data_IF_597070250089
#
_entry.id   IF_597070250089
#
_cell.length_a   1.000
_cell.length_b   1.000
_cell.length_c   1.000
_cell.angle_alpha   90.00
_cell.angle_beta   90.00
_cell.angle_gamma   90.00
#
_symmetry.space_group_name_H-M   'P 1'
#
loop_
_entity.id
_entity.type
_entity.pdbx_description
1 polymer ?
#
# COMPACT_ATOMS: atom_id res chain seq x y z
N UNK A 1 -3.66 -29.04 24.69
CA UNK A 1 -4.23 -27.80 24.14
C UNK A 1 -4.15 -27.68 22.75
N UNK A 2 -5.18 -27.63 22.41
CA UNK A 2 -5.40 -27.40 20.64
C UNK A 2 -4.29 -26.64 20.47
N UNK A 3 -3.07 -26.97 19.05
CA UNK A 3 -2.99 -25.78 18.69
C UNK A 3 -3.58 -24.34 17.60
N UNK A 4 -3.37 -23.40 17.75
CA UNK A 4 -3.98 -22.36 17.35
C UNK A 4 -3.91 -22.31 16.07
N UNK A 5 -4.88 -22.68 14.84
CA UNK A 5 -4.22 -22.16 13.59
C UNK A 5 -4.41 -20.92 13.13
N UNK A 6 -2.94 -20.73 11.57
CA UNK A 6 -2.93 -19.77 10.90
C UNK A 6 -2.70 -19.71 9.33
N UNK A 7 -3.10 -18.82 9.25
CA UNK A 7 -2.50 -18.75 7.92
C UNK A 7 -1.55 -17.63 7.24
N UNK A 8 -0.88 -18.29 6.90
CA UNK A 8 0.66 -17.52 6.26
C UNK A 8 0.45 -17.02 4.68
N UNK A 9 0.04 -15.84 4.51
CA UNK A 9 0.10 -15.23 3.04
C UNK A 9 1.47 -15.47 2.51
N UNK A 10 2.35 -16.73 1.82
CA UNK A 10 3.65 -16.86 1.09
C UNK A 10 3.53 -16.25 -0.17
N UNK A 11 4.36 -14.76 -0.25
CA UNK A 11 4.41 -15.11 -1.68
C UNK A 11 5.84 -15.02 -2.34
N UNK A 12 6.33 -15.92 -1.67
CA UNK A 12 7.74 -16.76 -2.41
C UNK A 12 8.81 -15.75 -1.86
N UNK A 13 8.71 -14.80 -0.99
CA UNK A 13 9.82 -13.68 -0.73
C UNK A 13 10.43 -14.59 0.52
N UNK A 14 11.19 -14.13 1.13
CA UNK A 14 12.23 -14.61 2.76
C UNK A 14 11.15 -13.84 3.55
N UNK A 15 10.42 -12.68 3.05
CA UNK A 15 9.77 -12.41 5.07
C UNK A 15 8.51 -13.28 5.01
N UNK A 16 7.97 -14.05 4.17
CA UNK A 16 6.57 -14.98 4.32
C UNK A 16 7.51 -15.95 4.55
N UNK A 17 8.06 -16.56 4.27
CA UNK A 17 8.58 -17.52 4.58
C UNK A 17 9.75 -17.52 6.17
N UNK A 18 10.07 -17.12 6.43
CA UNK A 18 10.54 -16.52 7.90
C UNK A 18 9.36 -16.33 8.59
N UNK A 19 8.30 -15.76 8.34
CA UNK A 19 7.08 -15.55 9.01
C UNK A 19 6.63 -16.58 9.53
N UNK A 20 6.35 -17.97 8.50
CA UNK A 20 5.94 -19.24 8.69
C UNK A 20 6.59 -20.68 9.68
N UNK A 21 7.95 -20.18 9.38
CA UNK A 21 8.86 -20.79 10.49
C UNK A 21 9.04 -19.96 11.64
N UNK A 22 8.55 -18.86 11.78
CA UNK A 22 8.79 -18.39 13.47
C UNK A 22 7.44 -18.96 14.37
N UNK A 23 6.42 -18.57 13.33
CA UNK A 23 5.23 -19.42 13.92
C UNK A 23 5.12 -20.46 14.27
N UNK A 24 5.59 -21.80 12.83
CA UNK A 24 5.87 -23.09 13.07
C UNK A 24 6.56 -23.29 15.00
N UNK A 25 7.55 -22.61 14.78
CA UNK A 25 8.64 -22.64 16.68
C UNK A 25 7.63 -22.32 17.00
N UNK A 26 6.67 -21.38 17.20
CA UNK A 26 5.67 -21.05 18.38
C UNK A 26 4.56 -21.59 18.68
N UNK A 27 4.41 -22.71 17.86
CA UNK A 27 3.52 -23.89 17.99
C UNK A 27 2.29 -23.66 17.24
N UNK A 28 2.52 -22.83 16.74
CA UNK A 28 0.60 -22.65 16.28
C UNK A 28 0.86 -24.05 14.89
N UNK A 29 -0.20 -23.95 14.19
CA UNK A 29 -0.73 -24.64 13.70
C UNK A 29 -0.99 -24.35 12.02
N UNK A 30 0.12 -24.44 11.04
CA UNK A 30 0.53 -23.59 10.05
C UNK A 30 0.67 -23.85 8.95
N UNK A 31 -0.42 -23.03 7.83
CA UNK A 31 -0.97 -23.43 6.70
C UNK A 31 -0.38 -22.38 5.71
N UNK A 32 0.72 -22.58 5.05
CA UNK A 32 0.66 -21.62 3.87
C UNK A 32 -0.25 -21.75 2.94
N UNK A 33 -0.48 -20.13 2.62
CA UNK A 33 -0.88 -19.45 1.02
C UNK A 33 -0.18 -19.15 0.42
N UNK A 34 -0.40 -19.21 -1.50
CA UNK A 34 -0.33 -18.09 -2.41
C UNK A 34 -1.11 -17.52 -2.90
N UNK A 35 -1.79 -16.66 -2.66
CA UNK A 35 -2.97 -15.61 -3.78
C UNK A 35 -2.08 -15.79 -4.88
N UNK A 36 -3.22 -16.38 -5.56
CA UNK A 36 -3.38 -16.13 -7.29
C UNK A 36 -4.19 -15.01 -7.43
N UNK A 37 -3.36 -14.06 -7.84
CA UNK A 37 -3.68 -12.45 -8.26
C UNK A 37 -3.70 -12.37 -9.61
N UNK A 38 -3.01 -12.91 -10.21
CA UNK A 38 -2.39 -12.87 -12.00
C UNK A 38 -3.89 -12.98 -12.92
N UNK A 39 -3.95 -12.48 -13.68
CA UNK A 39 -5.08 -13.00 -14.83
C UNK A 39 -4.48 -13.86 -15.75
N UNK A 40 -5.19 -14.49 -16.72
CA UNK A 40 -4.85 -15.82 -17.13
C UNK A 40 -3.43 -15.30 -18.48
N UNK A 41 -3.88 -13.69 -18.86
CA UNK A 41 -3.35 -13.06 -20.20
C UNK A 41 -2.04 -12.97 -19.87
N UNK A 42 -1.62 -12.77 -18.66
CA UNK A 42 -0.24 -12.06 -18.30
C UNK A 42 0.92 -13.08 -17.44
N UNK A 43 0.27 -14.61 -18.06
CA UNK A 43 0.98 -15.98 -16.59
C UNK A 43 2.21 -15.86 -17.35
N UNK A 44 2.26 -15.51 -19.13
CA UNK A 44 3.24 -15.86 -19.64
C UNK A 44 4.49 -14.34 -19.23
N UNK A 45 3.81 -13.44 -19.51
CA UNK A 45 4.41 -12.26 -18.97
C UNK A 45 5.62 -12.06 -18.08
N UNK A 46 4.53 -12.42 -17.04
CA UNK A 46 4.90 -12.45 -15.40
C UNK A 46 6.43 -13.51 -15.48
N UNK A 47 6.42 -14.74 -15.84
CA UNK A 47 7.66 -15.42 -16.11
C UNK A 47 9.19 -14.28 -15.75
N UNK A 48 9.22 -13.71 -17.24
CA UNK A 48 10.13 -13.42 -17.59
C UNK A 48 10.47 -11.96 -16.37
N UNK A 49 9.69 -11.31 -15.74
CA UNK A 49 9.85 -9.92 -14.86
C UNK A 49 10.09 -10.42 -13.73
N UNK A 50 10.30 -11.40 -12.47
CA UNK A 50 10.25 -12.03 -11.08
C UNK A 50 9.30 -11.42 -10.33
N UNK A 51 7.88 -11.15 -10.46
CA UNK A 51 6.75 -10.42 -9.76
C UNK A 51 6.32 -11.43 -8.86
N UNK A 52 6.38 -10.81 -7.55
CA UNK A 52 6.57 -11.40 -6.44
C UNK A 52 5.22 -12.72 -6.51
N UNK A 53 4.29 -12.72 -7.44
CA UNK A 53 3.01 -13.79 -7.28
C UNK A 53 3.02 -14.39 -8.31
N UNK A 54 4.32 -14.67 -9.42
CA UNK A 54 4.31 -15.25 -10.94
C UNK A 54 4.37 -16.63 -10.04
N UNK A 55 4.54 -17.69 -11.18
CA UNK A 55 5.02 -18.94 -10.81
C UNK A 55 5.93 -19.38 -10.50
N UNK A 56 7.29 -18.64 -10.69
CA UNK A 56 8.54 -18.90 -9.80
C UNK A 56 8.20 -18.68 -8.15
N UNK A 57 7.50 -17.78 -7.64
CA UNK A 57 7.15 -17.28 -6.61
C UNK A 57 6.20 -18.08 -6.28
N UNK A 58 5.44 -18.72 -6.53
CA UNK A 58 4.38 -20.44 -6.12
C UNK A 58 5.63 -21.14 -5.94
N UNK A 59 6.22 -21.93 -6.73
CA UNK A 59 7.25 -22.29 -6.45
C UNK A 59 8.41 -22.85 -5.79
N UNK A 60 8.93 -21.35 -5.64
CA UNK A 60 9.74 -21.06 -4.42
C UNK A 60 8.83 -21.68 -2.98
N UNK A 61 6.98 -20.68 -2.83
CA UNK A 61 6.70 -20.83 -1.15
C UNK A 61 6.60 -22.07 -1.52
N UNK A 62 6.07 -23.29 -2.63
CA UNK A 62 6.01 -24.51 -2.20
C UNK A 62 7.43 -25.20 -1.58
N UNK A 63 8.27 -24.62 -2.07
CA UNK A 63 9.63 -25.83 -1.85
C UNK A 63 9.90 -25.36 -0.10
N UNK A 64 9.51 -23.78 0.09
CA UNK A 64 9.75 -23.38 1.95
C UNK A 64 8.77 -24.26 2.42
N UNK A 65 7.73 -24.49 1.88
CA UNK A 65 6.44 -25.15 2.54
C UNK A 65 6.79 -26.50 2.81
N UNK A 66 7.30 -26.85 1.84
CA UNK A 66 7.78 -28.37 1.97
C UNK A 66 9.11 -28.81 3.26
N UNK A 67 10.10 -28.15 2.43
CA UNK A 67 10.82 -27.70 4.01
C UNK A 67 10.34 -27.66 5.40
N UNK A 68 9.56 -26.65 5.72
CA UNK A 68 8.98 -26.20 6.44
C UNK A 68 8.09 -27.43 7.51
N UNK A 69 7.96 -28.27 6.34
CA UNK A 69 7.00 -29.30 6.39
C UNK A 69 5.97 -28.64 6.85
N UNK A 70 5.21 -27.88 5.92
CA UNK A 70 3.54 -27.31 6.35
C UNK A 70 2.79 -27.36 5.58
N UNK A 71 1.52 -27.80 5.46
CA UNK A 71 0.06 -27.70 4.30
C UNK A 71 0.30 -26.46 3.51
N UNK A 72 0.32 -26.40 2.01
CA UNK A 72 0.73 -25.13 1.36
C UNK A 72 -0.62 -25.52 0.12
N UNK A 73 -1.04 -24.02 0.00
CA UNK A 73 -2.15 -24.34 -0.74
C UNK A 73 -2.04 -22.79 -1.94
N UNK A 74 -2.48 -22.90 -3.06
CA UNK A 74 -2.54 -21.84 -3.98
C UNK A 74 -4.26 -21.40 -4.19
N UNK A 75 -4.34 -19.99 -3.74
CA UNK A 75 -5.85 -19.32 -3.55
C UNK A 75 -6.06 -18.68 -4.69
N UNK A 76 -7.25 -19.03 -4.99
CA UNK A 76 -7.59 -18.13 -6.64
C UNK A 76 -8.10 -16.47 -6.01
N UNK A 77 -7.74 -15.39 -6.49
CA UNK A 77 -8.12 -14.29 -5.83
C UNK A 77 -7.94 -13.62 -6.97
N UNK A 78 -8.04 -13.36 -8.80
CA UNK A 78 -7.85 -12.94 -9.66
C UNK A 78 -9.30 -12.26 -9.58
N UNK A 79 -10.70 -12.37 -9.56
CA UNK A 79 -11.76 -11.17 -9.08
C UNK A 79 -11.48 -10.61 -8.14
N UNK A 80 -11.09 -10.76 -6.95
CA UNK A 80 -11.42 -9.59 -5.66
C UNK A 80 -9.82 -8.60 -6.05
N UNK A 81 -8.71 -9.11 -6.74
CA UNK A 81 -7.67 -8.33 -6.80
C UNK A 81 -8.09 -7.74 -8.35
N UNK A 82 -8.46 -8.29 -9.39
CA UNK A 82 -9.03 -7.33 -10.22
C UNK A 82 -10.19 -6.06 -9.98
N UNK A 83 -11.25 -6.32 -9.20
CA UNK A 83 -12.13 -5.77 -8.88
C UNK A 83 -11.96 -4.55 -8.48
N UNK A 84 -10.84 -4.79 -6.87
CA UNK A 84 -10.80 -3.75 -6.01
C UNK A 84 -9.26 -2.97 -6.07
N UNK A 85 -8.14 -3.82 -6.73
CA UNK A 85 -6.95 -3.21 -7.10
C UNK A 85 -6.71 -2.73 -8.36
N UNK A 86 -6.85 -3.67 -9.24
CA UNK A 86 -6.28 -2.77 -10.58
C UNK A 86 -7.67 -2.16 -11.07
N UNK A 87 -9.19 -2.38 -11.14
CA UNK A 87 -10.39 -1.42 -11.65
C UNK A 87 -9.87 0.11 -11.02
N UNK A 88 -10.26 0.03 -9.37
CA UNK A 88 -9.66 0.96 -9.19
C UNK A 88 -8.60 1.90 -9.15
N UNK A 89 -7.35 1.11 -9.07
CA UNK A 89 -5.78 1.71 -9.88
C UNK A 89 -6.66 2.36 -11.11
N UNK A 90 -7.02 1.94 -12.25
CA UNK A 90 -7.18 2.85 -13.66
C UNK A 90 -8.03 3.40 -13.09
N UNK A 91 -9.82 3.36 -12.81
CA UNK A 91 -10.42 4.52 -12.02
C UNK A 91 -9.76 5.76 -11.53
N UNK A 92 -8.76 5.56 -10.71
CA UNK A 92 -8.21 7.10 -9.80
C UNK A 92 -7.56 7.94 -10.88
N UNK A 93 -6.47 7.39 -11.43
CA UNK A 93 -5.71 7.42 -13.13
C UNK A 93 -6.75 8.06 -13.81
N UNK A 94 -7.98 7.81 -14.26
CA UNK A 94 -9.14 8.35 -14.83
C UNK A 94 -9.84 9.57 -14.76
N UNK A 95 -9.84 9.43 -13.55
CA UNK A 95 -10.18 10.66 -12.38
C UNK A 95 -9.30 11.92 -12.09
N UNK A 96 -7.55 11.84 -12.54
CA UNK A 96 -6.76 12.87 -12.26
C UNK A 96 -6.03 12.24 -10.63
N UNK A 97 -6.65 11.35 -10.02
CA UNK A 97 -6.07 10.62 -9.13
C UNK A 97 -5.07 10.06 -8.68
N UNK A 98 -4.13 9.97 -8.00
CA UNK A 98 -2.89 8.83 -7.87
C UNK A 98 -3.32 7.52 -6.66
N UNK A 99 -3.70 6.23 -7.38
CA UNK A 99 -3.88 5.40 -6.28
C UNK A 99 -3.13 4.85 -5.58
N UNK A 100 -2.84 4.30 -4.19
CA UNK A 100 -2.28 3.27 -3.59
C UNK A 100 -2.28 1.73 -3.99
N UNK A 101 -2.08 0.67 -5.01
CA UNK A 101 -2.49 -0.25 -5.02
C UNK A 101 -2.04 -1.28 -3.77
N UNK A 102 -1.31 -1.25 -3.27
CA UNK A 102 -0.52 -1.80 -1.90
C UNK A 102 -1.69 -1.55 -0.74
N UNK A 103 -2.31 -0.51 -0.50
CA UNK A 103 -3.35 -0.22 0.52
C UNK A 103 -4.11 -0.80 -0.07
N UNK A 104 -5.17 -0.83 -0.88
CA UNK A 104 -6.10 -1.45 -1.43
C UNK A 104 -6.01 -3.13 -1.78
N UNK A 105 -4.92 -3.69 -1.66
CA UNK A 105 -4.32 -5.07 -1.81
C UNK A 105 -4.09 -5.68 -0.53
N UNK A 106 -3.80 -4.74 0.44
CA UNK A 106 -4.07 -4.96 1.95
C UNK A 106 -5.68 -4.90 2.64
N UNK A 107 -6.08 -4.11 2.47
CA UNK A 107 -7.54 -3.96 2.83
C UNK A 107 -8.49 -5.07 1.82
N UNK A 108 -8.79 -5.57 0.92
CA UNK A 108 -9.48 -5.81 0.48
C UNK A 108 -9.34 -7.49 -0.06
N UNK A 109 -8.00 -7.76 -0.10
CA UNK A 109 -7.41 -9.17 -0.67
C UNK A 109 -6.71 -9.92 0.35
N UNK A 110 -5.78 -9.34 1.01
CA UNK A 110 -5.24 -9.85 1.97
C UNK A 110 -6.43 -9.88 3.52
N UNK A 111 -6.87 -8.77 4.21
CA UNK A 111 -7.46 -8.63 5.27
C UNK A 111 -9.37 -8.46 5.01
N UNK A 112 -9.32 -8.75 3.97
CA UNK A 112 -10.96 -9.16 3.54
C UNK A 112 -11.32 -10.52 3.14
N UNK A 113 -10.89 -11.00 1.93
CA UNK A 113 -10.93 -11.94 1.35
C UNK A 113 -9.92 -13.24 1.93
N UNK A 114 -8.76 -12.65 2.39
CA UNK A 114 -8.10 -14.49 2.60
C UNK A 114 -8.38 -14.41 3.89
N UNK A 115 -8.39 -13.29 4.86
CA UNK A 115 -9.12 -13.73 6.00
C UNK A 115 -10.40 -14.36 6.45
N UNK A 116 -11.14 -13.67 5.79
CA UNK A 116 -12.36 -14.79 5.10
C UNK A 116 -12.44 -15.92 5.02
N UNK A 117 -11.53 -16.57 4.37
CA UNK A 117 -11.77 -17.79 3.85
C UNK A 117 -10.59 -18.37 4.89
N UNK A 118 -9.80 -18.11 5.14
CA UNK A 118 -9.04 -18.51 6.42
C UNK A 118 -9.77 -19.06 7.79
N UNK A 119 -10.80 -18.19 7.98
CA UNK A 119 -12.03 -17.98 8.99
C UNK A 119 -13.07 -19.50 8.63
N UNK A 120 -12.85 -19.76 7.33
CA UNK A 120 -13.69 -20.78 6.70
C UNK A 120 -13.00 -22.22 6.85
N UNK A 121 -11.91 -22.01 6.66
CA UNK A 121 -11.38 -23.69 7.12
C UNK A 121 -10.71 -23.92 8.30
N UNK A 122 -11.37 -23.14 9.42
CA UNK A 122 -11.20 -23.17 10.62
C UNK A 122 -10.13 -22.38 11.51
N UNK A 123 -9.29 -21.79 10.30
CA UNK A 123 -7.53 -20.74 11.22
C UNK A 123 -8.43 -19.71 12.13
N UNK A 124 -7.81 -19.37 13.04
CA UNK A 124 -8.06 -18.00 13.91
C UNK A 124 -7.31 -17.05 13.63
N UNK A 125 -6.20 -17.10 13.01
CA UNK A 125 -5.60 -15.81 12.59
C UNK A 125 -5.06 -15.78 11.21
N UNK A 126 -4.96 -14.94 10.34
CA UNK A 126 -4.00 -14.91 9.42
C UNK A 126 -2.75 -14.16 10.11
N UNK A 127 -1.92 -14.17 8.73
CA UNK A 127 -0.29 -14.01 8.87
C UNK A 127 0.66 -13.57 7.81
N UNK A 128 1.50 -12.47 7.98
CA UNK A 128 1.95 -12.30 6.43
C UNK A 128 3.64 -11.40 7.01
N UNK A 129 4.29 -11.91 5.94
CA UNK A 129 5.89 -10.89 5.99
C UNK A 129 5.94 -9.55 6.37
N UNK A 130 4.93 -9.20 6.89
CA UNK A 130 4.98 -7.21 6.74
C UNK A 130 5.78 -6.35 7.96
N UNK A 131 6.74 -5.77 7.88
CA UNK A 131 7.22 -5.27 8.86
C UNK A 131 6.71 -4.20 9.52
N UNK A 132 5.74 -4.61 10.40
CA UNK A 132 4.67 -4.10 11.52
C UNK A 132 4.58 -4.94 12.24
N UNK A 133 3.80 -4.17 13.72
CA UNK A 133 3.53 -4.65 14.69
C UNK A 133 2.23 -4.58 15.53
N UNK A 134 1.43 -5.73 15.47
CA UNK A 134 -0.17 -5.62 16.02
C UNK A 134 0.04 -5.57 17.62
N UNK A 135 -0.51 -4.95 18.05
CA UNK A 135 -0.42 -4.86 19.63
C UNK A 135 -2.01 -4.62 20.20
N UNK A 136 -2.47 -5.60 21.47
CA UNK A 136 -3.51 -4.94 21.63
C UNK A 136 -3.07 -3.74 23.10
N UNK A 137 -3.85 -2.70 22.89
CA UNK A 137 -3.61 -1.51 24.03
C UNK A 137 -4.38 -2.13 25.73
N UNK A 138 -4.15 -0.65 26.51
CA UNK A 138 -4.43 -1.51 27.40
C UNK A 138 -6.42 -0.44 27.78
N UNK A 139 -6.32 0.17 26.38
CA UNK A 139 -8.24 0.56 26.36
C UNK A 139 -9.00 -0.52 25.73
N UNK A 140 -7.62 -2.29 25.78
CA UNK A 140 -8.94 -3.18 24.80
C UNK A 140 -8.63 -3.07 22.91
N UNK A 141 -8.15 -2.01 22.76
CA UNK A 141 -8.39 -1.59 21.03
C UNK A 141 -7.15 -2.75 20.47
N UNK A 142 -6.58 -2.52 19.38
CA UNK A 142 -5.82 -3.34 18.54
C UNK A 142 -4.86 -2.04 17.71
N UNK A 143 -3.55 -2.10 17.74
CA UNK A 143 -3.25 -0.63 16.79
C UNK A 143 -2.08 -1.26 16.05
N UNK A 144 -1.34 -1.27 15.00
CA UNK A 144 -0.36 -1.12 14.39
C UNK A 144 0.70 -0.08 15.15
N UNK A 145 1.69 -0.88 15.70
CA UNK A 145 2.66 -0.17 15.85
C UNK A 145 3.93 -0.33 14.67
N UNK A 146 4.93 0.68 14.80
CA UNK A 146 6.14 0.71 14.24
C UNK A 146 6.85 -0.37 14.59
N UNK A 147 7.38 -1.29 13.08
CA UNK A 147 8.53 -2.44 13.29
C UNK A 147 9.85 -2.12 14.30
N UNK A 148 10.44 -2.78 14.40
CA UNK A 148 11.93 -3.14 14.74
C UNK A 148 13.09 -1.68 13.89
N UNK A 149 12.67 -1.63 12.61
CA UNK A 149 13.51 -1.15 12.00
C UNK A 149 12.59 -0.07 11.08
N UNK A 150 13.17 1.04 11.05
CA UNK A 150 12.28 2.36 10.46
C UNK A 150 12.61 2.27 8.94
N UNK A 151 13.89 1.39 8.29
CA UNK A 151 14.00 1.35 7.33
C UNK A 151 13.30 0.78 6.37
N UNK A 152 12.76 -0.36 7.03
CA UNK A 152 11.43 -1.94 6.22
C UNK A 152 10.05 -1.52 6.70
N UNK A 153 9.92 -0.01 7.18
CA UNK A 153 8.75 -0.45 8.28
C UNK A 153 7.73 0.03 6.84
N UNK A 154 6.56 -0.82 6.96
CA UNK A 154 5.77 -1.21 6.38
C UNK A 154 3.91 -0.56 6.87
N UNK A 155 4.00 -0.14 8.13
CA UNK A 155 2.66 0.32 8.93
C UNK A 155 1.73 1.67 7.82
N UNK A 156 2.65 2.00 6.72
CA UNK A 156 2.20 3.29 6.38
C UNK A 156 0.85 2.51 5.09
N UNK A 157 1.01 1.42 4.89
CA UNK A 157 0.35 0.59 3.92
C UNK A 157 -1.01 -0.39 4.82
N UNK A 158 -0.62 -0.01 5.95
CA UNK A 158 -1.66 -1.06 6.94
C UNK A 158 -2.84 0.33 7.56
N UNK A 159 -2.70 1.00 7.48
CA UNK A 159 -3.57 2.15 8.38
C UNK A 159 -5.16 1.80 8.63
N UNK A 160 -5.23 1.42 7.48
CA UNK A 160 -6.77 1.01 7.24
C UNK A 160 -7.29 -0.09 7.81
N UNK A 161 -6.65 -1.23 8.20
CA UNK A 161 -7.59 -2.27 8.95
C UNK A 161 -7.86 -1.86 10.20
N UNK A 162 -9.20 -2.80 10.36
CA UNK A 162 -10.56 -2.96 11.53
C UNK A 162 -10.08 -3.56 12.23
N UNK A 163 -10.60 -3.21 13.49
CA UNK A 163 -10.33 -3.83 14.73
C UNK A 163 -10.35 -5.45 14.66
N UNK A 164 -11.50 -5.69 13.61
CA UNK A 164 -11.65 -7.52 14.07
C UNK A 164 -10.56 -8.26 13.29
N UNK A 165 -10.30 -7.43 11.86
CA UNK A 165 -8.91 -7.70 11.39
C UNK A 165 -7.52 -7.63 11.92
N UNK A 166 -7.49 -6.71 13.14
CA UNK A 166 -6.15 -6.52 13.69
C UNK A 166 -6.39 -7.42 15.05
N UNK A 167 -7.40 -8.33 15.48
CA UNK A 167 -7.39 -8.89 16.26
C UNK A 167 -7.22 -10.79 15.83
N UNK A 168 -7.07 -10.59 14.55
CA UNK A 168 -6.51 -11.58 14.22
C UNK A 168 -5.84 -11.67 12.92
N UNK A 169 -4.81 -10.85 13.94
CA UNK A 169 -3.79 -10.79 12.53
C UNK A 169 -2.46 -10.63 13.55
N UNK A 170 -1.28 -11.58 12.49
CA UNK A 170 -0.02 -11.88 13.05
C UNK A 170 0.88 -11.13 12.27
N UNK A 171 1.91 -10.49 12.55
CA UNK A 171 3.17 -9.84 11.77
C UNK A 171 4.35 -10.30 12.54
N UNK A 172 4.84 -11.49 12.43
CA UNK A 172 5.89 -11.74 13.30
C UNK A 172 7.57 -11.92 13.04
N UNK A 173 7.74 -11.11 11.81
CA UNK A 173 8.63 -10.28 11.11
C UNK A 173 8.92 -8.88 11.49
N UNK A 174 7.88 -8.39 12.14
CA UNK A 174 8.36 -6.83 12.40
C UNK A 174 8.66 -6.40 13.57
N UNK A 175 9.30 -7.70 14.59
CA UNK A 175 10.22 -7.50 15.81
C UNK A 175 11.71 -7.56 15.00
N UNK A 176 11.99 -8.12 13.84
CA UNK A 176 13.02 -8.33 13.43
C UNK A 176 13.63 -7.19 12.61
N UNK A 177 15.39 -6.86 12.04
CA UNK A 177 15.53 -6.33 10.83
C UNK A 177 15.73 -7.06 10.16
N UNK A 178 15.82 -6.89 8.45
CA UNK A 178 15.61 -7.31 7.06
C UNK A 178 16.98 -8.04 6.98
N UNK A 179 18.22 -7.77 7.90
CA UNK A 179 19.86 -8.62 7.79
C UNK A 179 19.55 -9.76 9.10
N UNK A 180 18.51 -9.73 9.99
CA UNK A 180 17.92 -10.74 11.18
C UNK A 180 17.07 -11.64 10.39
N UNK A 181 16.47 -10.88 9.62
CA UNK A 181 15.34 -12.12 8.51
C UNK A 181 16.48 -13.29 7.40
N UNK A 182 16.82 -12.44 7.00
CA UNK A 182 17.99 -13.60 6.49
C UNK A 182 19.04 -14.33 6.65
N UNK A 183 19.60 -13.40 8.11
CA UNK A 183 20.22 -14.84 8.75
C UNK A 183 19.51 -15.92 9.22
N UNK A 184 18.07 -15.58 9.95
CA UNK A 184 17.25 -16.65 10.05
C UNK A 184 17.09 -17.55 8.91
N UNK A 185 16.67 -17.14 7.61
CA UNK A 185 16.87 -17.78 6.48
C UNK A 185 17.68 -18.86 6.11
N UNK A 186 18.96 -18.23 5.90
CA UNK A 186 19.90 -19.24 5.78
C UNK A 186 20.23 -20.14 7.05
N UNK A 187 20.15 -19.60 8.30
CA UNK A 187 20.20 -20.42 9.45
C UNK A 187 19.49 -22.11 9.30
N UNK A 188 18.42 -21.68 8.60
CA UNK A 188 17.07 -22.99 8.41
C UNK A 188 17.01 -23.66 6.87
N UNK A 189 18.29 -23.14 6.18
CA UNK A 189 18.58 -23.27 4.62
C UNK A 189 17.56 -23.19 3.65
N UNK A 190 16.59 -21.98 3.85
CA UNK A 190 15.67 -21.53 3.38
C UNK A 190 15.96 -21.15 1.51
N UNK A 191 15.59 -21.73 0.67
CA UNK A 191 16.29 -21.22 -0.95
C UNK A 191 16.19 -19.75 -1.16
N UNK A 192 15.17 -18.80 -0.60
CA UNK A 192 14.74 -17.62 -0.76
C UNK A 192 15.47 -16.80 -0.07
N UNK A 193 16.55 -17.05 0.97
CA UNK A 193 17.17 -15.89 1.46
C UNK A 193 17.80 -14.98 1.09
N UNK A 194 18.07 -15.13 -0.05
CA UNK A 194 19.32 -13.95 -0.94
C UNK A 194 18.44 -13.80 -2.30
N UNK A 195 16.77 -14.35 -2.07
CA UNK A 195 15.69 -13.24 -3.30
C UNK A 195 15.94 -12.13 -3.01
N UNK A 196 15.96 -10.91 -4.22
CA UNK A 196 15.73 -9.61 -3.87
C UNK A 196 14.14 -9.20 -3.49
N UNK A 197 13.86 -8.16 -2.81
CA UNK A 197 12.22 -7.46 -2.28
C UNK A 197 11.91 -7.45 -3.63
N UNK A 198 10.65 -7.28 -3.92
CA UNK A 198 9.51 -6.58 -4.92
C UNK A 198 9.88 -5.03 -4.59
N UNK A 199 10.13 -4.41 -5.48
CA UNK A 199 10.39 -2.62 -5.05
C UNK A 199 9.13 -1.82 -5.81
N UNK A 200 8.46 -2.29 -7.05
CA UNK A 200 7.66 -2.09 -8.15
C UNK A 200 5.76 -2.54 -7.86
N UNK A 201 4.97 -1.97 -8.51
CA UNK A 201 3.78 -2.09 -8.69
C UNK A 201 3.44 -3.79 -9.23
N UNK A 202 2.87 -4.45 -8.41
CA UNK A 202 3.30 -6.37 -8.70
C UNK A 202 2.41 -6.48 -10.00
N UNK A 203 1.64 -5.85 -10.83
CA UNK A 203 0.73 -5.86 -11.98
C UNK A 203 1.04 -5.11 -12.74
N UNK A 204 2.43 -3.99 -12.86
CA UNK A 204 3.04 -3.37 -13.60
C UNK A 204 4.37 -3.70 -14.06
N UNK A 205 4.71 -4.46 -14.60
CA UNK A 205 5.70 -5.28 -14.77
C UNK A 205 7.01 -3.84 -15.25
N UNK A 206 6.87 -3.75 -16.34
CA UNK A 206 7.84 -2.33 -16.56
C UNK A 206 7.82 -0.84 -16.00
N UNK A 207 6.83 -0.95 -14.94
CA UNK A 207 6.93 0.63 -14.29
C UNK A 207 5.90 1.41 -15.68
N UNK A 208 5.38 1.19 -16.90
CA UNK A 208 5.04 2.38 -17.52
C UNK A 208 3.08 1.53 -17.30
N UNK A 209 3.10 2.16 -16.02
CA UNK A 209 1.04 2.56 -15.33
C UNK A 209 0.22 3.10 -16.61
N UNK A 210 0.88 4.10 -17.60
CA UNK A 210 -0.03 4.26 -18.57
C UNK A 210 -0.53 3.72 -20.00
N UNK A 211 0.83 2.83 -20.22
CA UNK A 211 0.61 1.77 -21.14
C UNK A 211 -0.41 0.61 -20.54
N UNK A 212 -0.59 0.21 -19.26
CA UNK A 212 -1.01 -0.57 -18.71
C UNK A 212 -2.38 0.07 -18.73
N UNK A 213 -2.94 0.84 -18.19
CA UNK A 213 -3.88 1.75 -18.08
C UNK A 213 -4.94 1.83 -19.44
N UNK A 214 -4.07 1.74 -20.90
CA UNK A 214 -4.47 1.93 -22.08
C UNK A 214 -5.12 0.42 -22.70
N UNK A 215 -4.19 -0.51 -22.00
CA UNK A 215 -4.26 -1.95 -22.26
C UNK A 215 -5.48 -2.37 -21.61
N UNK A 216 -5.56 -2.05 -20.34
CA UNK A 216 -6.42 -2.33 -19.97
C UNK A 216 -8.01 -1.88 -19.40
N UNK A 217 -7.90 -0.83 -20.04
CA UNK A 217 -9.46 -0.04 -20.27
C UNK A 217 -9.66 0.24 -21.42
N UNK A 218 -11.23 1.00 -21.54
CA UNK A 218 -11.81 1.49 -22.35
C UNK A 218 -11.62 2.50 -22.76
N UNK A 219 -10.75 3.74 -21.56
CA UNK A 219 -11.10 5.10 -22.26
C UNK A 219 -10.08 5.32 -22.98
N UNK A 220 -11.23 6.46 -23.58
CA UNK A 220 -10.43 7.34 -24.63
C UNK A 220 -9.55 8.10 -24.14
N UNK A 221 -7.76 7.92 -23.94
CA UNK A 221 -6.91 8.92 -23.10
C UNK A 221 -6.50 10.33 -24.56
N UNK A 222 -6.94 11.35 -24.36
CA UNK A 222 -7.04 12.31 -25.10
C UNK A 222 -5.66 13.35 -24.68
N UNK A 223 -4.92 14.09 -25.75
CA UNK A 223 -4.52 15.40 -25.81
C UNK A 223 -5.54 16.33 -25.01
N UNK A 224 -4.19 16.90 -24.07
CA UNK A 224 -5.15 18.35 -23.58
C UNK A 224 -4.22 19.28 -23.18
N UNK A 225 -4.51 20.57 -22.15
CA UNK A 225 -3.39 21.58 -22.56
C UNK A 225 -2.83 21.42 -20.72
N UNK A 226 -1.53 21.75 -20.78
CA UNK A 226 -0.74 22.39 -19.74
C UNK A 226 -1.25 23.60 -19.13
N UNK A 227 -1.50 24.53 -18.29
CA UNK A 227 -2.00 25.25 -18.01
C UNK A 227 -1.41 26.14 -16.45
N UNK A 228 -0.99 27.29 -16.58
CA UNK A 228 -0.60 27.76 -15.18
C UNK A 228 -1.87 28.36 -14.27
N UNK A 229 -1.24 28.37 -12.91
CA UNK A 229 -2.52 28.58 -11.83
C UNK A 229 -3.37 30.01 -12.66
N UNK A 230 -2.79 30.61 -13.42
CA UNK A 230 -4.15 31.77 -13.91
C UNK A 230 -4.88 31.54 -15.39
N UNK A 231 -4.50 30.04 -15.64
CA UNK A 231 -5.22 29.90 -16.70
C UNK A 231 -4.53 30.10 -17.67
N UNK A 232 -3.11 30.59 -17.78
CA UNK A 232 -2.44 30.57 -19.53
C UNK A 232 -2.04 28.91 -19.71
N UNK A 233 -2.33 28.61 -21.25
CA UNK A 233 -1.71 27.65 -21.92
C UNK A 233 -0.69 27.92 -21.94
N UNK A 234 0.45 27.04 -21.40
CA UNK A 234 1.91 26.42 -21.70
C UNK A 234 2.04 25.44 -22.53
N UNK A 235 1.06 24.82 -23.30
CA UNK A 235 1.90 23.74 -23.75
C UNK A 235 0.53 22.66 -23.87
N UNK A 236 1.04 21.07 -24.49
CA UNK A 236 0.00 20.33 -24.58
C UNK A 236 0.58 19.05 -24.13
N UNK A 237 -0.29 18.34 -23.31
CA UNK A 237 0.12 16.69 -22.90
C UNK A 237 -0.74 15.81 -23.33
N UNK A 238 0.02 14.69 -23.49
CA UNK A 238 -0.54 13.46 -24.49
C UNK A 238 -1.61 12.74 -23.23
N UNK A 239 -2.32 13.48 -22.43
CA UNK A 239 -3.46 12.64 -21.55
C UNK A 239 -3.23 12.87 -20.09
N UNK A 240 -4.19 12.75 -19.47
CA UNK A 240 -4.02 13.22 -17.87
C UNK A 240 -3.31 11.95 -17.15
N UNK A 241 -3.43 10.67 -17.81
CA UNK A 241 -3.07 9.59 -17.22
C UNK A 241 -1.40 9.49 -16.74
N UNK A 242 -0.75 10.27 -17.45
CA UNK A 242 0.17 10.50 -17.55
C UNK A 242 0.99 11.24 -16.68
N UNK A 243 0.25 11.99 -15.70
CA UNK A 243 0.80 12.63 -15.06
C UNK A 243 0.28 12.60 -13.24
N UNK A 244 1.36 12.92 -12.23
CA UNK A 244 1.00 12.68 -11.07
C UNK A 244 1.35 14.11 -10.04
N UNK A 245 0.47 14.82 -9.37
CA UNK A 245 0.89 15.49 -8.58
C UNK A 245 2.10 16.05 -7.64
N UNK A 246 2.99 16.90 -8.23
CA UNK A 246 4.14 17.21 -7.92
C UNK A 246 5.35 16.53 -8.94
N UNK A 247 4.84 16.29 -9.53
CA UNK A 247 5.58 15.44 -11.23
C UNK A 247 6.52 16.73 -11.95
N UNK A 248 8.09 16.70 -11.80
CA UNK A 248 8.67 17.49 -12.51
C UNK A 248 9.41 16.84 -13.49
N UNK A 249 9.42 15.93 -13.89
CA UNK A 249 10.31 15.16 -14.84
C UNK A 249 9.25 14.77 -16.28
N UNK A 250 9.18 14.87 -17.45
CA UNK A 250 8.95 13.90 -18.38
C UNK A 250 7.03 15.16 -18.98
N UNK A 251 7.10 16.34 -18.49
CA UNK A 251 6.40 16.95 -19.10
C UNK A 251 6.75 17.33 -20.32
N UNK A 252 8.09 17.91 -20.63
CA UNK A 252 8.18 18.42 -22.24
C UNK A 252 7.86 19.67 -22.25
N UNK A 253 8.17 20.50 -20.91
CA UNK A 253 8.07 22.28 -21.36
C UNK A 253 9.00 22.84 -21.15
N UNK A 254 9.29 23.61 -21.79
CA UNK A 254 10.53 24.74 -22.09
C UNK A 254 9.66 26.30 -21.51
N UNK A 255 10.19 26.10 -20.68
CA UNK A 255 9.28 27.65 -19.83
C UNK A 255 10.54 28.69 -18.73
N UNK A 256 11.43 28.08 -18.97
CA UNK A 256 13.43 28.47 -18.40
C UNK A 256 13.65 28.61 -17.29
N UNK A 257 12.31 28.13 -16.42
CA UNK A 257 12.46 27.29 -15.34
C UNK A 257 11.52 26.42 -14.86
N UNK A 258 12.25 25.39 -13.39
CA UNK A 258 11.33 24.25 -13.12
C UNK A 258 9.73 24.49 -13.11
N UNK A 259 9.10 23.46 -13.25
CA UNK A 259 7.88 23.97 -12.94
C UNK A 259 7.04 22.08 -12.54
N UNK A 260 6.19 22.08 -11.96
CA UNK A 260 5.87 20.98 -10.87
C UNK A 260 4.22 20.84 -11.29
N UNK A 261 3.65 19.54 -11.42
CA UNK A 261 2.26 19.73 -11.54
C UNK A 261 1.42 19.95 -10.20
N UNK A 262 0.49 20.86 -10.30
CA UNK A 262 0.09 21.15 -9.05
C UNK A 262 -1.66 20.40 -9.10
N UNK A 263 -2.28 20.29 -9.92
CA UNK A 263 -3.50 19.80 -10.09
C UNK A 263 -3.50 19.05 -11.34
N UNK A 264 -4.41 18.23 -11.29
CA UNK A 264 -5.27 17.52 -12.23
C UNK A 264 -6.53 17.81 -12.78
N UNK A 265 -6.77 18.22 -13.63
CA UNK A 265 -8.56 18.44 -14.48
C UNK A 265 -8.95 17.59 -14.71
N UNK A 266 -9.96 16.71 -14.68
CA UNK A 266 -10.04 15.63 -15.29
C UNK A 266 -11.18 16.45 -16.59
N UNK A 267 -12.17 16.78 -15.77
CA UNK A 267 -13.74 17.21 -16.46
C UNK A 267 -13.53 18.46 -17.23
N UNK A 268 -11.83 19.29 -17.25
CA UNK A 268 -11.50 20.02 -18.53
C UNK A 268 -10.47 19.52 -19.34
N UNK A 269 -9.65 18.20 -19.08
CA UNK A 269 -8.83 17.58 -19.34
C UNK A 269 -7.36 18.43 -19.78
N UNK A 270 -7.00 18.89 -18.43
CA UNK A 270 -6.02 19.75 -17.95
C UNK A 270 -5.02 19.30 -17.01
N UNK A 271 -3.80 20.26 -17.35
CA UNK A 271 -2.91 19.69 -16.48
C UNK A 271 -2.35 21.05 -15.68
N UNK A 272 -2.34 21.29 -14.17
CA UNK A 272 -2.13 22.53 -13.83
C UNK A 272 -0.71 22.35 -13.32
N UNK A 273 -0.19 23.45 -13.76
CA UNK A 273 1.38 23.25 -13.89
C UNK A 273 2.05 24.47 -12.66
N UNK A 274 2.79 24.99 -12.05
CA UNK A 274 3.64 26.17 -11.72
C UNK A 274 4.87 25.76 -10.55
N UNK A 275 5.29 26.66 -9.88
CA UNK A 275 6.68 26.76 -9.12
C UNK A 275 6.17 25.95 -8.21
N UNK A 276 7.16 25.76 -7.35
CA UNK A 276 7.84 24.58 -6.38
C UNK A 276 6.96 25.04 -5.01
N UNK A 277 6.96 27.26 -5.05
CA UNK A 277 6.14 27.28 -3.89
C UNK A 277 4.59 27.11 -4.55
N UNK A 278 4.32 26.90 -5.02
CA UNK A 278 2.92 27.00 -5.30
C UNK A 278 1.93 25.10 -4.97
N UNK A 279 3.40 24.54 -5.42
CA UNK A 279 2.96 23.16 -5.02
C UNK A 279 3.14 22.78 -3.93
N UNK A 280 3.21 24.03 -2.69
CA UNK A 280 3.31 23.39 -1.19
C UNK A 280 1.67 23.96 -0.61
N UNK A 281 1.18 23.19 0.65
CA UNK A 281 0.62 23.62 1.18
C UNK A 281 0.08 22.76 2.51
N UNK A 282 -0.04 23.82 4.17
CA UNK A 282 -0.21 23.61 5.26
C UNK A 282 -1.51 22.70 5.25
N UNK A 283 -2.25 22.08 4.79
CA UNK A 283 -3.46 21.75 4.64
C UNK A 283 -3.71 20.59 4.46
N UNK A 284 -4.44 19.02 4.36
CA UNK A 284 -4.67 18.19 3.85
C UNK A 284 -6.13 17.50 4.31
N UNK A 285 -6.78 17.51 3.24
CA UNK A 285 -8.26 17.03 3.93
C UNK A 285 -8.12 15.36 3.59
N UNK A 286 -8.76 14.66 4.11
CA UNK A 286 -8.82 13.39 3.65
C UNK A 286 -10.09 12.84 4.35
N UNK A 287 -10.31 11.98 3.35
CA UNK A 287 -11.72 10.83 3.83
C UNK A 287 -11.69 9.64 3.78
N UNK A 288 -12.68 8.34 4.27
CA UNK A 288 -12.80 7.30 4.39
C UNK A 288 -11.44 6.65 5.62
N UNK A 289 -11.80 7.74 6.91
CA UNK A 289 -11.11 7.60 7.70
C UNK A 289 -11.28 6.53 8.78
N UNK A 290 -9.77 5.84 9.21
CA UNK A 290 -9.83 4.77 10.18
C UNK A 290 -9.21 5.15 11.24
N UNK A 291 -9.67 4.57 12.35
CA UNK A 291 -8.35 5.19 13.64
C UNK A 291 -8.86 3.73 14.90
N UNK A 292 -7.29 3.10 14.58
CA UNK A 292 -6.88 2.14 15.60
C UNK A 292 -6.78 2.56 16.72
N UNK A 293 -5.94 3.31 17.39
CA UNK A 293 -5.88 3.50 18.91
C UNK A 293 -7.06 3.99 19.23
N UNK A 294 -7.76 4.78 19.33
CA UNK A 294 -9.05 5.37 19.51
C UNK A 294 -10.19 4.96 18.64
N UNK A 295 -11.73 5.18 19.36
CA UNK A 295 -12.78 4.90 18.70
C UNK A 295 -13.22 5.84 17.69
N UNK A 296 -13.10 7.47 17.86
CA UNK A 296 -13.34 8.40 17.01
C UNK A 296 -12.23 9.48 17.48
N UNK A 297 -11.93 10.62 16.95
CA UNK A 297 -11.20 11.96 17.38
C UNK A 297 -12.24 13.14 17.67
N UNK A 298 -12.39 13.12 19.09
CA UNK A 298 -13.56 13.99 19.79
C UNK A 298 -12.99 15.66 20.15
N UNK A 299 -11.21 15.76 19.91
CA UNK A 299 -10.82 16.87 19.99
C UNK A 299 -9.36 17.22 19.10
N UNK A 300 -8.86 18.20 18.62
CA UNK A 300 -7.96 18.46 17.71
C UNK A 300 -6.82 17.90 18.46
N UNK A 301 -5.64 16.93 17.84
CA UNK A 301 -4.67 16.09 18.20
C UNK A 301 -3.37 16.55 17.45
N UNK A 302 -2.28 16.82 18.02
CA UNK A 302 -0.88 16.73 17.58
C UNK A 302 -0.65 15.62 17.41
N UNK A 303 -0.10 15.24 15.78
CA UNK A 303 0.36 13.92 15.68
C UNK A 303 1.78 13.88 14.70
N UNK A 304 2.47 13.00 14.55
CA UNK A 304 3.24 13.03 13.02
C UNK A 304 2.45 12.47 12.21
N UNK A 305 2.05 13.14 10.87
CA UNK A 305 1.60 12.17 9.52
C UNK A 305 2.25 12.38 8.28
N UNK A 306 1.97 11.39 7.54
CA UNK A 306 2.94 11.06 6.55
C UNK A 306 1.84 11.08 5.15
N UNK A 307 2.23 11.78 4.23
CA UNK A 307 1.06 11.97 2.95
C UNK A 307 1.75 10.80 1.74
N UNK A 308 2.42 9.88 1.73
CA UNK A 308 2.72 8.98 1.04
C UNK A 308 3.99 8.55 1.49
N UNK A 309 4.07 7.09 0.81
CA UNK A 309 4.42 5.74 1.58
C UNK A 309 6.40 6.62 1.80
N UNK A 310 7.01 7.01 0.98
CA UNK A 310 8.01 7.80 1.18
C UNK A 310 8.32 9.07 1.33
N UNK A 311 7.56 9.61 2.46
CA UNK A 311 7.36 10.54 3.24
C UNK A 311 8.06 10.56 4.15
N UNK A 312 9.12 11.51 4.55
CA UNK A 312 9.42 11.30 6.18
C UNK A 312 8.61 11.37 7.25
N UNK A 313 7.49 12.32 7.24
CA UNK A 313 6.64 12.61 7.71
C UNK A 313 6.65 14.17 7.83
N UNK A 314 5.88 14.57 9.05
CA UNK A 314 6.21 15.72 9.53
C UNK A 314 4.88 16.09 10.66
N UNK A 315 5.08 17.28 11.48
CA UNK A 315 4.06 17.57 12.92
C UNK A 315 2.97 18.21 12.57
N UNK A 316 1.63 17.65 12.46
CA UNK A 316 0.63 18.69 12.31
C UNK A 316 -0.68 18.26 12.97
N UNK A 317 -1.85 19.40 13.21
CA UNK A 317 -3.07 19.03 14.04
C UNK A 317 -4.03 18.41 13.39
N UNK A 318 -4.48 17.28 13.65
CA UNK A 318 -5.51 16.38 13.43
C UNK A 318 -6.82 16.54 13.55
N UNK A 319 -7.78 17.28 13.24
CA UNK A 319 -9.21 17.82 13.56
C UNK A 319 -10.56 16.88 12.71
N UNK A 320 -11.36 16.20 13.34
CA UNK A 320 -12.49 16.14 12.31
C UNK A 320 -13.52 16.99 11.71
N UNK A 321 -13.90 16.86 11.13
CA UNK A 321 -14.40 17.96 10.50
C UNK A 321 -16.15 17.60 9.85
N UNK A 322 -16.14 15.99 9.68
CA UNK A 322 -17.54 15.76 9.42
C UNK A 322 -17.71 14.44 9.94
N UNK A 323 -18.56 13.17 9.58
CA UNK A 323 -18.21 12.26 10.00
C UNK A 323 -17.25 11.76 9.53
N UNK A 324 -16.75 10.86 8.31
CA UNK A 324 -15.85 10.43 7.74
C UNK A 324 -15.23 11.79 6.91
N UNK A 325 -14.59 12.49 7.50
CA UNK A 325 -13.52 13.75 6.91
C UNK A 325 -12.95 14.10 8.46
N UNK A 326 -11.48 13.98 8.06
CA UNK A 326 -10.24 14.75 8.71
C UNK A 326 -9.48 16.37 7.80
N UNK A 327 -9.31 17.16 8.43
CA UNK A 327 -8.23 17.87 8.69
C UNK A 327 -6.97 18.20 9.22
N UNK A 328 -5.85 18.02 8.52
CA UNK A 328 -4.38 17.36 8.84
C UNK A 328 -3.93 19.43 8.51
N UNK A 329 -3.85 20.55 9.92
CA UNK A 329 -3.05 21.62 9.39
C UNK A 329 -1.21 20.75 9.73
N UNK A 330 -0.69 20.98 8.52
CA UNK A 330 0.59 20.95 9.23
C UNK A 330 1.41 22.23 9.74
N UNK A 331 2.55 22.21 10.82
CA UNK A 331 3.65 22.98 11.11
C UNK A 331 4.09 23.45 10.19
N UNK A 332 4.83 22.81 9.19
CA UNK A 332 5.47 23.42 7.56
C UNK A 332 4.54 23.03 6.42
N UNK A 333 4.54 23.69 5.56
CA UNK A 333 4.02 23.51 4.49
C UNK A 333 4.58 22.56 3.95
N UNK A 334 3.69 21.26 3.34
CA UNK A 334 4.24 20.24 2.84
C UNK A 334 3.84 20.16 0.97
N UNK A 335 4.98 19.31 0.33
CA UNK A 335 4.78 19.70 -1.26
C UNK A 335 4.19 18.60 -1.60
N UNK A 336 3.81 18.46 -2.61
CA UNK A 336 2.84 17.90 -3.15
C UNK A 336 2.09 16.48 -2.69
N UNK A 337 0.47 17.87 -2.22
CA UNK A 337 -0.32 16.80 -1.48
C UNK A 337 -1.19 16.57 -2.40
N UNK A 338 -1.23 15.35 -2.44
CA UNK A 338 -1.94 14.31 -4.07
C UNK A 338 -3.12 13.45 -3.88
N UNK A 339 -3.88 13.81 -4.42
CA UNK A 339 -5.38 13.06 -4.44
C UNK A 339 -5.56 11.64 -4.44
N UNK A 340 -5.79 10.98 -4.06
CA UNK A 340 -6.15 9.41 -4.28
C UNK A 340 -4.81 8.71 -3.13
N UNK A 341 -3.75 9.44 -2.47
CA UNK A 341 -2.75 8.80 -1.75
C UNK A 341 -3.52 8.89 -0.29
N UNK A 342 -2.66 7.80 0.55
CA UNK A 342 -3.46 8.35 2.04
C UNK A 342 -2.07 9.45 2.63
N UNK A 343 -2.93 10.09 4.02
CA UNK A 343 -2.58 10.82 5.22
C UNK A 343 -2.84 9.80 6.15
N UNK A 344 -1.19 9.18 6.90
CA UNK A 344 -1.51 7.69 8.06
C UNK A 344 -0.89 8.86 8.69
N UNK A 345 -1.47 8.89 9.92
CA UNK A 345 -1.11 9.35 11.74
C UNK A 345 -0.56 8.91 12.41
N UNK A 346 0.59 9.07 13.37
CA UNK A 346 1.19 8.49 13.93
C UNK A 346 1.41 9.13 15.52
N UNK A 347 0.86 8.47 16.44
CA UNK A 347 1.16 8.98 17.98
C UNK A 347 2.32 8.07 18.68
N UNK A 348 3.12 8.36 18.88
CA UNK A 348 4.78 8.13 19.52
C UNK A 348 4.76 7.05 17.96
N UNK A 349 4.59 5.41 18.72
CA UNK A 349 4.86 4.19 17.82
C UNK A 349 3.98 3.85 17.11
N UNK A 350 2.75 4.35 17.63
CA UNK A 350 1.26 3.61 16.90
C UNK A 350 0.92 4.28 15.75
N UNK A 351 0.12 3.88 14.95
CA UNK A 351 -0.74 4.49 13.80
C UNK A 351 -2.00 4.85 14.36
N UNK A 352 -2.12 5.86 14.72
CA UNK A 352 -3.29 6.46 15.34
C UNK A 352 -4.57 6.30 14.25
N UNK A 353 -4.30 6.04 12.95
CA UNK A 353 -5.31 6.39 12.06
C UNK A 353 -4.59 6.54 10.59
N UNK A 354 -5.83 7.34 10.07
CA UNK A 354 -5.60 7.64 8.12
C UNK A 354 -6.55 7.66 7.73
N UNK A 355 -6.48 8.26 6.54
CA UNK A 355 -7.67 8.63 5.38
C UNK A 355 -7.05 8.77 4.33
N UNK A 356 -7.71 8.80 3.10
CA UNK A 356 -7.57 9.15 1.67
C UNK A 356 -7.69 10.30 1.50
N UNK A 357 -6.35 10.84 0.77
CA UNK A 357 -6.64 12.63 0.23
C UNK A 357 -7.53 12.87 -0.26
N UNK A 358 -8.55 13.92 -0.40
CA UNK A 358 -8.67 14.13 -1.35
C UNK A 358 -8.73 15.58 -2.16
N UNK A 359 -8.89 16.06 -2.79
CA UNK A 359 -8.86 17.60 -3.30
C UNK A 359 -9.25 18.54 -2.59
N UNK A 360 -8.68 19.56 -2.41
CA UNK A 360 -9.48 20.99 -1.72
C UNK A 360 -10.51 21.98 -3.04
N UNK A 361 -12.08 21.40 -2.93
CA UNK A 361 -12.64 22.35 -3.78
C UNK A 361 -12.88 23.31 -3.53
#
# INVERSE_FOLDING_TARGET
MEKKKVVVGMSGGVDSSVAAWLLKNQGYDVIGVTMQIWQDEEEAAMEEHGGCCGLSAVDDARRVAAALEIPYYVMNFKKEFKENVIDYFIDDYLHGRTPNPCIACNRYVKWESLLKRSLDIGAEYIATGHYARVEKLPNGRYAIRNSATAAKDQTYALYNLTQEQLSRTLMPVGEYTKDQIRAMADEVGLLVAHKPDSQDICFVSDGDYASYIKENSDAQIRPGNFILSDGTVVGKHKGIIYYTVGQRKGLGLSLGHPVFVLEIRPETNEVVVGSNEESMSRYVRADQVNFMTVEDLTEPKRVWAKIRYNHKGAWCTVEKTKEDEILCTFEEPQRAITPGQAVVLYDGEYVLGGGTIIADK
#
